data_IF_841883823150
#
_entry.id   IF_841883823150
#
_cell.length_a   1.000
_cell.length_b   1.000
_cell.length_c   1.000
_cell.angle_alpha   90.00
_cell.angle_beta   90.00
_cell.angle_gamma   90.00
#
_symmetry.space_group_name_H-M   'P 1'
#
loop_
_entity.id
_entity.type
_entity.pdbx_description
1 polymer ?
#
# COMPACT_ATOMS: atom_id res chain seq x y z
N UNK A 1 6.13 -5.63 9.96
CA UNK A 1 5.78 -4.47 10.41
C UNK A 1 4.49 -3.85 10.72
N UNK A 2 3.88 -3.94 12.27
CA UNK A 2 2.98 -3.32 12.81
C UNK A 2 2.07 -2.61 12.04
N UNK A 3 2.37 -2.09 11.69
CA UNK A 3 1.35 -0.77 10.04
C UNK A 3 0.85 -1.60 9.03
N UNK A 4 1.64 -2.63 8.63
CA UNK A 4 1.23 -3.65 7.60
C UNK A 4 0.36 -4.33 8.19
N UNK A 5 0.59 -4.98 9.10
CA UNK A 5 -0.44 -5.94 9.27
C UNK A 5 -1.76 -5.89 10.27
N UNK A 6 -1.95 -3.99 10.60
CA UNK A 6 -3.12 -3.35 10.65
C UNK A 6 -3.80 -2.71 9.41
N UNK A 7 -2.73 -2.51 8.48
CA UNK A 7 -3.36 -1.59 7.28
C UNK A 7 -4.26 -2.65 6.07
N UNK A 8 -3.74 -3.77 6.18
CA UNK A 8 -4.34 -4.95 4.97
C UNK A 8 -5.80 -5.21 5.31
N UNK A 9 -6.16 -5.78 6.41
CA UNK A 9 -7.32 -6.06 6.20
C UNK A 9 -8.05 -4.83 6.21
N UNK A 10 -7.61 -3.31 7.01
CA UNK A 10 -8.49 -2.42 6.78
C UNK A 10 -8.95 -2.06 5.38
N UNK A 11 -7.46 -2.44 4.03
CA UNK A 11 -8.06 -2.01 2.85
C UNK A 11 -8.92 -2.91 2.20
N UNK A 12 -8.45 -4.37 2.68
CA UNK A 12 -9.69 -5.42 1.87
C UNK A 12 -11.07 -5.13 2.24
N UNK A 13 -11.38 -4.63 3.69
CA UNK A 13 -12.74 -3.95 3.79
C UNK A 13 -13.32 -2.79 3.39
N UNK A 14 -12.40 -2.14 3.27
CA UNK A 14 -12.59 -0.92 2.51
C UNK A 14 -12.88 -1.04 1.10
N UNK A 15 -11.84 -1.68 0.34
CA UNK A 15 -12.39 -2.36 -0.50
C UNK A 15 -13.57 -2.89 -0.92
N UNK A 16 -14.11 -3.98 -0.68
CA UNK A 16 -14.75 -4.63 -0.33
C UNK A 16 -16.16 -3.61 -0.26
N UNK A 17 -16.54 -2.84 0.61
CA UNK A 17 -17.30 -1.46 0.69
C UNK A 17 -17.34 -0.84 -0.88
N UNK A 18 -15.90 -0.26 -1.02
CA UNK A 18 -16.11 0.49 -2.49
C UNK A 18 -16.76 -0.63 -3.94
N UNK A 19 -16.58 -2.02 -4.14
CA UNK A 19 -17.11 -2.81 -5.06
C UNK A 19 -18.70 -2.76 -4.72
N UNK A 20 -19.36 -3.34 -3.58
CA UNK A 20 -20.54 -3.16 -3.24
C UNK A 20 -21.14 -1.54 -3.68
N UNK A 21 -20.27 -0.55 -3.06
CA UNK A 21 -21.17 0.44 -3.54
C UNK A 21 -21.43 0.71 -5.22
N UNK A 22 -20.00 0.35 -5.92
CA UNK A 22 -20.46 0.56 -7.50
C UNK A 22 -21.30 -0.59 -7.73
N UNK A 23 -21.42 -1.63 -7.76
CA UNK A 23 -22.19 -2.48 -7.73
C UNK A 23 -23.49 -2.36 -7.87
N UNK A 24 -23.90 -1.30 -6.77
CA UNK A 24 -25.14 -1.02 -6.76
C UNK A 24 -25.37 0.30 -7.13
N UNK A 25 -24.21 1.08 -7.86
CA UNK A 25 -24.61 2.46 -8.96
C UNK A 25 -25.81 2.70 -9.31
N UNK A 26 -26.00 2.28 -10.63
CA UNK A 26 -26.74 1.67 -11.64
C UNK A 26 -28.37 1.51 -11.44
N UNK A 27 -28.33 0.86 -9.66
CA UNK A 27 -29.55 0.46 -9.39
C UNK A 27 -30.58 1.68 -8.18
N UNK A 28 -29.26 2.26 -7.79
CA UNK A 28 -29.62 3.13 -6.58
C UNK A 28 -29.66 4.59 -7.07
N UNK A 29 -29.06 4.86 -7.78
CA UNK A 29 -28.61 6.37 -8.38
C UNK A 29 -29.31 6.67 -9.86
N UNK A 30 -29.69 7.94 -10.21
CA UNK A 30 -29.46 8.06 -11.69
C UNK A 30 -28.58 8.26 -12.30
N UNK A 31 -28.73 7.99 -13.53
CA UNK A 31 -27.46 7.44 -14.95
C UNK A 31 -26.10 8.29 -14.85
N UNK A 32 -26.06 9.84 -14.54
CA UNK A 32 -24.71 10.68 -14.21
C UNK A 32 -24.49 10.36 -13.40
N UNK A 33 -25.22 10.37 -11.96
CA UNK A 33 -24.73 10.32 -10.47
C UNK A 33 -24.54 8.70 -10.36
N UNK A 34 -24.86 7.58 -10.70
CA UNK A 34 -24.01 6.19 -10.78
C UNK A 34 -23.11 6.41 -11.65
N UNK A 35 -23.09 7.05 -13.00
CA UNK A 35 -21.70 6.87 -13.83
C UNK A 35 -20.43 7.90 -12.87
N UNK A 36 -20.60 8.95 -11.71
CA UNK A 36 -19.47 9.53 -11.60
C UNK A 36 -19.01 8.59 -10.00
N UNK A 37 -20.32 7.75 -9.05
CA UNK A 37 -20.14 7.14 -8.68
C UNK A 37 -19.20 5.73 -8.80
N UNK A 38 -19.09 5.00 -9.74
CA UNK A 38 -18.76 4.09 -10.89
C UNK A 38 -17.28 4.41 -11.18
N UNK A 39 -17.19 5.64 -11.85
CA UNK A 39 -15.95 5.79 -11.88
C UNK A 39 -14.99 6.30 -10.88
N UNK A 40 -15.18 6.80 -9.65
CA UNK A 40 -14.74 7.20 -8.67
C UNK A 40 -14.19 6.53 -8.02
N UNK A 41 -15.50 5.04 -7.60
CA UNK A 41 -15.11 3.99 -6.90
C UNK A 41 -14.06 2.64 -7.38
N UNK A 42 -14.05 2.85 -8.74
CA UNK A 42 -13.12 1.68 -9.39
C UNK A 42 -11.62 2.66 -9.25
N UNK A 43 -11.76 4.30 -9.37
CA UNK A 43 -10.28 4.40 -9.25
C UNK A 43 -9.75 4.11 -8.09
N UNK A 44 -10.43 4.99 -6.91
CA UNK A 44 -10.21 4.25 -5.78
C UNK A 44 -9.61 2.47 -5.38
N UNK A 45 -10.41 1.81 -6.37
CA UNK A 45 -10.04 0.58 -5.91
C UNK A 45 -8.62 0.33 -6.06
N UNK A 46 -8.54 0.89 -7.62
CA UNK A 46 -6.89 0.79 -8.49
C UNK A 46 -6.06 1.15 -7.45
N UNK A 47 -6.49 2.62 -6.58
CA UNK A 47 -5.04 3.07 -6.09
C UNK A 47 -4.97 2.41 -5.09
N UNK A 48 -5.67 1.70 -4.48
CA UNK A 48 -5.84 1.44 -3.09
C UNK A 48 -4.54 -0.38 -3.63
N UNK A 49 -5.20 -1.13 -4.56
CA UNK A 49 -4.59 -2.16 -5.36
C UNK A 49 -2.77 -1.68 -5.26
N UNK A 50 -2.18 -0.54 -6.28
CA UNK A 50 -1.26 0.00 -6.48
C UNK A 50 -0.47 0.12 -5.04
N UNK A 51 -1.27 0.90 -4.04
CA UNK A 51 -0.72 1.10 -2.81
C UNK A 51 -0.12 0.02 -1.99
N UNK A 52 -0.97 -0.67 -2.11
CA UNK A 52 -1.12 -2.65 -1.34
C UNK A 52 0.47 -3.75 -2.19
N UNK A 53 0.35 -2.88 -3.50
CA UNK A 53 1.10 -3.80 -4.29
C UNK A 53 2.55 -3.50 -3.72
N UNK A 54 2.51 -2.09 -3.91
CA UNK A 54 3.66 -1.03 -3.30
C UNK A 54 4.26 -1.77 -1.74
N UNK A 55 3.69 -1.97 -0.94
CA UNK A 55 3.98 -1.95 0.00
C UNK A 55 4.89 -3.68 0.22
N UNK A 56 3.82 -4.72 -0.55
CA UNK A 56 4.16 -5.80 -0.68
C UNK A 56 5.62 -6.41 -1.35
N UNK A 57 5.60 -4.87 -2.46
CA UNK A 57 7.27 -5.39 -3.14
C UNK A 57 8.38 -5.15 -2.44
N UNK A 58 7.98 -3.78 -1.58
CA UNK A 58 9.09 -2.93 -0.70
C UNK A 58 9.30 -3.86 0.23
N UNK A 59 8.41 -4.43 1.08
CA UNK A 59 8.45 -5.37 2.19
C UNK A 59 9.27 -6.04 2.07
N UNK A 60 9.46 -6.91 1.09
CA UNK A 60 9.68 -8.28 0.55
C UNK A 60 11.58 -7.98 -0.06
N UNK A 61 11.56 -6.98 -0.56
CA UNK A 61 13.36 -6.33 -1.19
C UNK A 61 13.48 -5.62 -0.13
N UNK A 62 13.15 -5.27 1.44
CA UNK A 62 14.00 -4.51 2.09
C UNK A 62 14.18 -5.85 3.05
N UNK A 63 13.15 -7.20 3.55
CA UNK A 63 13.82 -8.32 4.11
C UNK A 63 14.73 -8.86 3.49
N UNK A 64 15.05 -8.97 2.00
CA UNK A 64 16.40 -9.76 1.25
C UNK A 64 17.21 -8.85 1.25
N UNK A 65 17.28 -7.35 1.56
CA UNK A 65 18.41 -6.47 1.16
C UNK A 65 18.56 -6.33 2.51
N UNK A 66 18.29 -6.77 4.25
CA UNK A 66 18.49 -6.49 4.93
C UNK A 66 19.29 -7.62 5.55
N UNK A 67 18.89 -9.03 5.31
CA UNK A 67 19.22 -10.11 5.09
C UNK A 67 21.10 -10.39 4.43
N UNK A 68 20.99 -9.91 3.30
CA UNK A 68 22.42 -9.37 2.68
C UNK A 68 23.20 -8.21 3.82
N UNK A 69 22.96 -7.21 4.35
CA UNK A 69 23.29 -6.69 5.40
C UNK A 69 23.95 -7.49 6.46
N UNK A 70 23.44 -8.04 6.94
CA UNK A 70 23.02 -9.25 8.02
C UNK A 70 24.47 -10.09 7.78
N UNK A 71 24.64 -10.54 6.66
CA UNK A 71 26.05 -11.33 5.92
C UNK A 71 27.37 -10.57 6.40
N UNK A 72 27.06 -9.26 6.75
CA UNK A 72 28.79 -8.50 6.56
C UNK A 72 29.12 -8.44 7.96
N UNK A 73 30.36 -8.71 8.04
CA UNK A 73 30.92 -8.73 9.59
C UNK A 73 31.28 -6.95 9.74
N UNK A 74 32.18 -6.84 9.20
CA UNK A 74 32.57 -4.96 9.55
C UNK A 74 31.26 -4.00 9.19
N UNK A 75 31.26 -3.22 10.74
CA UNK A 75 30.27 -2.23 11.35
C UNK A 75 29.89 -0.87 9.89
N UNK A 76 31.26 -0.55 9.42
CA UNK A 76 31.63 0.34 8.46
C UNK A 76 30.89 -0.59 7.18
N UNK A 77 31.00 -1.36 6.60
CA UNK A 77 30.93 -1.68 5.65
C UNK A 77 28.86 -2.29 5.23
N UNK A 78 28.62 -2.56 7.04
CA UNK A 78 27.04 -2.61 7.22
C UNK A 78 25.94 -1.29 7.15
N UNK A 79 26.89 -0.17 7.16
CA UNK A 79 26.28 0.98 7.36
C UNK A 79 26.22 1.42 6.18
N UNK A 80 27.18 1.09 5.35
CA UNK A 80 26.83 1.49 4.14
C UNK A 80 25.90 0.76 2.90
N UNK A 81 26.16 -0.42 3.06
CA UNK A 81 25.44 -1.60 2.24
C UNK A 81 23.58 -0.79 3.00
N UNK A 82 23.57 -0.70 4.08
CA UNK A 82 22.25 -0.72 4.91
C UNK A 82 21.90 0.54 3.75
N UNK A 83 22.58 1.86 4.20
CA UNK A 83 22.10 3.20 3.10
C UNK A 83 21.73 2.98 1.89
N UNK A 84 22.33 2.27 1.09
CA UNK A 84 22.56 2.07 -0.39
C UNK A 84 21.19 1.06 -0.73
N UNK A 85 21.32 0.00 0.12
CA UNK A 85 20.57 -1.09 -0.18
C UNK A 85 19.43 -1.27 -0.14
N UNK A 86 18.95 -0.99 1.25
CA UNK A 86 18.01 -0.78 2.67
C UNK A 86 17.05 0.41 2.42
N UNK A 87 17.78 0.92 3.00
CA UNK A 87 16.70 2.44 2.88
C UNK A 87 16.35 3.15 1.77
N UNK A 88 16.40 3.24 0.57
CA UNK A 88 15.67 3.12 -0.93
C UNK A 88 14.52 2.43 -0.91
N UNK A 89 14.40 1.33 0.18
CA UNK A 89 13.17 0.11 -0.73
C UNK A 89 12.33 0.80 0.97
N UNK A 90 12.79 0.98 1.85
CA UNK A 90 12.21 1.58 3.33
C UNK A 90 11.55 2.65 3.23
N UNK A 91 12.02 3.71 2.41
CA UNK A 91 11.35 5.07 2.19
C UNK A 91 10.17 4.83 1.22
N UNK A 92 10.63 4.11 0.15
CA UNK A 92 9.33 3.62 -0.96
C UNK A 92 8.17 2.86 0.01
N UNK A 93 8.60 1.94 0.51
CA UNK A 93 7.39 1.40 2.02
C UNK A 93 6.69 2.30 2.63
N UNK A 94 7.64 3.25 3.32
CA UNK A 94 6.93 4.37 4.24
C UNK A 94 5.73 5.15 3.07
N UNK A 95 6.74 5.65 1.89
CA UNK A 95 5.29 6.46 1.10
C UNK A 95 4.03 5.59 0.81
N UNK A 96 3.94 4.35 0.27
CA UNK A 96 3.17 3.77 -0.19
C UNK A 96 1.82 3.11 1.46
N UNK A 97 2.44 2.95 2.59
CA UNK A 97 1.57 3.19 3.82
C UNK A 97 1.32 4.56 3.94
N UNK A 98 2.05 5.47 4.24
CA UNK A 98 1.59 6.95 4.54
C UNK A 98 0.26 7.37 3.60
N UNK A 99 0.46 6.80 1.66
CA UNK A 99 -0.62 7.20 0.90
C UNK A 99 -1.97 6.58 1.15
N UNK A 100 -1.89 5.32 1.93
CA UNK A 100 -2.67 4.08 1.79
C UNK A 100 -3.74 4.40 2.91
N UNK A 101 -2.97 5.20 4.28
CA UNK A 101 -3.49 5.45 5.25
C UNK A 101 -4.66 6.84 5.19
N UNK A 102 -3.76 7.86 3.97
CA UNK A 102 -4.63 9.17 3.57
C UNK A 102 -5.92 8.39 2.98
N UNK A 103 -6.22 7.42 2.27
CA UNK A 103 -6.88 7.31 1.60
C UNK A 103 -7.87 6.12 2.27
N UNK A 104 -7.63 5.62 3.27
CA UNK A 104 -8.45 4.70 4.25
C UNK A 104 -8.70 5.36 5.85
N UNK A 105 -8.61 6.89 5.52
CA UNK A 105 -8.60 7.83 6.62
C UNK A 105 -7.97 6.85 8.02
N UNK A 106 -7.22 6.61 7.80
CA UNK A 106 -6.37 5.91 9.36
C UNK A 106 -5.02 6.51 9.90
N UNK A 107 -5.06 7.52 11.16
CA UNK A 107 -3.91 7.69 11.72
C UNK A 107 -2.72 7.29 12.10
#
# INVERSE_FOLDING_TARGET
HHAIHRLLPIAGSYQQALLDDVAQAYTVYAPEEAESIFNRGNQAIEDIKGHVSGIRYNACKMREANRKVSELEDMHAKAVMYHNSVKPYMDTLRFHIDQLKHILHVA
#
